data_IF_750869686032
#
_entry.id   IF_750869686032
#
_cell.length_a   1.000
_cell.length_b   1.000
_cell.length_c   1.000
_cell.angle_alpha   90.00
_cell.angle_beta   90.00
_cell.angle_gamma   90.00
#
_symmetry.space_group_name_H-M   'P 1'
#
loop_
_entity.id
_entity.type
_entity.pdbx_description
1 polymer ?
#
# COMPACT_ATOMS: atom_id res chain seq x y z
N UNK A 1 15.41 3.66 25.91
CA UNK A 1 15.14 4.84 24.59
C UNK A 1 16.64 4.55 24.43
N UNK A 2 17.06 4.54 23.49
CA UNK A 2 18.14 4.86 23.04
C UNK A 2 18.47 6.81 22.66
N UNK A 3 19.24 7.20 22.81
CA UNK A 3 19.51 8.65 22.51
C UNK A 3 20.59 8.39 21.44
N UNK A 4 20.25 10.15 20.61
CA UNK A 4 20.96 10.81 19.84
C UNK A 4 21.09 11.76 19.31
N UNK A 5 21.96 12.51 19.67
CA UNK A 5 21.91 14.12 19.84
C UNK A 5 20.81 14.37 20.86
N UNK A 6 20.63 14.06 22.35
CA UNK A 6 19.47 14.40 23.53
C UNK A 6 17.98 13.77 22.79
N UNK A 7 17.72 13.04 21.32
CA UNK A 7 16.75 12.87 20.85
C UNK A 7 16.62 11.06 21.41
N UNK A 8 15.16 11.14 22.02
CA UNK A 8 15.06 9.64 22.04
C UNK A 8 14.63 9.05 20.49
N UNK A 9 15.38 7.57 20.67
CA UNK A 9 15.25 7.03 19.54
C UNK A 9 14.94 5.05 19.95
N UNK A 10 14.57 4.90 18.72
CA UNK A 10 14.04 3.07 18.86
C UNK A 10 15.04 2.23 17.86
N UNK A 11 15.67 1.25 18.06
CA UNK A 11 16.55 0.50 17.01
C UNK A 11 15.57 -0.74 17.06
N UNK A 12 14.70 -0.29 15.36
CA UNK A 12 14.32 -1.55 15.22
C UNK A 12 14.84 -2.90 14.74
N UNK A 13 13.84 -4.03 15.19
CA UNK A 13 14.57 -5.17 14.86
C UNK A 13 14.74 -5.39 13.11
N UNK A 14 13.92 -5.30 12.51
CA UNK A 14 14.04 -5.44 11.20
C UNK A 14 14.05 -4.18 10.26
N UNK A 15 12.78 -3.75 10.09
CA UNK A 15 12.38 -2.50 9.21
C UNK A 15 11.78 -1.79 10.41
N UNK A 16 12.32 -0.39 9.93
CA UNK A 16 11.53 1.05 11.21
C UNK A 16 10.07 1.14 10.63
N UNK A 17 9.92 1.19 9.38
CA UNK A 17 8.30 1.33 8.80
C UNK A 17 6.78 0.86 9.64
N UNK A 18 7.09 -0.60 10.44
CA UNK A 18 5.86 -1.06 10.83
C UNK A 18 6.26 -0.76 12.25
N UNK A 19 7.02 -0.33 12.88
CA UNK A 19 7.15 0.12 14.45
C UNK A 19 6.64 1.45 14.44
N UNK A 20 7.29 2.49 13.33
CA UNK A 20 6.45 3.90 13.32
C UNK A 20 5.03 3.72 13.22
N UNK A 21 4.50 2.94 12.06
CA UNK A 21 2.92 2.82 12.32
C UNK A 21 2.42 2.75 13.15
N UNK A 22 2.99 1.64 14.19
CA UNK A 22 2.35 0.87 15.16
C UNK A 22 2.79 2.34 16.14
N UNK A 23 3.37 3.08 16.02
CA UNK A 23 3.71 4.01 17.16
C UNK A 23 2.87 5.14 17.05
N UNK A 24 3.03 5.93 15.70
CA UNK A 24 1.78 6.65 14.86
C UNK A 24 0.61 6.25 15.57
N UNK A 25 0.36 5.14 15.61
CA UNK A 25 -1.13 4.56 15.43
C UNK A 25 -1.74 4.80 17.36
N UNK A 26 -0.95 3.75 17.94
CA UNK A 26 -0.79 3.85 19.45
C UNK A 26 -1.04 5.25 20.25
N UNK A 27 -0.33 6.31 19.44
CA UNK A 27 -0.01 7.47 20.51
C UNK A 27 -0.67 8.60 19.97
N UNK A 28 -1.26 8.35 18.77
CA UNK A 28 -1.97 9.39 17.48
C UNK A 28 -1.03 10.48 17.18
N UNK A 29 0.37 10.43 17.03
CA UNK A 29 0.88 10.79 16.23
C UNK A 29 1.29 10.66 14.68
N UNK A 30 2.04 11.96 14.14
CA UNK A 30 2.05 11.98 12.38
C UNK A 30 3.18 11.52 12.22
N UNK A 31 3.53 10.57 11.57
CA UNK A 31 4.48 10.40 10.96
C UNK A 31 5.62 10.91 10.39
N UNK A 32 6.71 10.86 10.20
CA UNK A 32 7.31 11.88 9.14
C UNK A 32 8.20 10.64 8.30
N UNK A 33 8.73 10.98 6.96
CA UNK A 33 9.21 9.75 6.19
C UNK A 33 9.54 10.02 5.09
N UNK A 34 10.10 9.70 4.11
CA UNK A 34 10.62 9.84 2.54
C UNK A 34 9.69 8.46 1.51
N UNK A 35 9.01 7.41 2.74
CA UNK A 35 7.94 6.57 1.80
C UNK A 35 6.87 6.00 2.43
N UNK A 36 6.03 6.28 1.39
CA UNK A 36 4.09 6.19 1.18
C UNK A 36 4.18 4.17 2.33
N UNK A 37 4.68 3.89 1.87
CA UNK A 37 4.79 2.62 2.81
C UNK A 37 3.35 2.28 4.11
N UNK A 38 4.30 3.33 4.80
CA UNK A 38 3.10 3.45 6.29
C UNK A 38 1.56 3.68 6.00
N UNK A 39 1.37 3.61 4.91
CA UNK A 39 0.17 3.75 4.83
C UNK A 39 -0.26 2.39 4.34
N UNK A 40 0.09 1.31 3.95
CA UNK A 40 0.11 0.12 3.77
C UNK A 40 0.02 -0.42 5.04
N UNK A 41 0.78 -0.01 5.85
CA UNK A 41 1.61 -0.90 7.63
C UNK A 41 0.19 -0.21 8.18
N UNK A 42 -1.01 1.07 7.73
CA UNK A 42 -2.09 1.82 8.47
C UNK A 42 -2.11 2.82 8.51
N UNK A 43 -1.06 3.40 8.88
CA UNK A 43 -0.58 4.98 9.56
C UNK A 43 -1.67 5.61 8.88
N UNK A 44 -2.73 6.64 9.99
CA UNK A 44 -3.77 7.09 9.21
C UNK A 44 -2.92 8.42 8.78
N UNK A 45 -2.18 8.81 9.17
CA UNK A 45 -1.31 10.37 9.38
C UNK A 45 0.33 10.08 8.92
N UNK A 46 0.41 10.63 7.81
CA UNK A 46 2.07 10.50 7.46
C UNK A 46 2.72 12.02 6.52
N UNK A 47 3.58 12.61 6.80
CA UNK A 47 3.79 13.53 6.22
C UNK A 47 5.29 13.04 5.12
N UNK A 48 5.09 13.12 4.07
CA UNK A 48 6.42 11.94 2.54
C UNK A 48 7.15 13.48 2.71
N UNK A 49 8.32 13.63 3.14
CA UNK A 49 9.37 14.58 3.21
C UNK A 49 9.92 14.33 1.51
N UNK A 50 9.77 15.43 0.54
CA UNK A 50 10.47 14.86 -0.82
C UNK A 50 11.98 15.57 -0.67
N UNK A 51 11.83 16.42 -0.54
CA UNK A 51 13.35 17.73 -0.09
C UNK A 51 13.39 18.66 1.26
N UNK A 52 14.07 18.17 2.41
CA UNK A 52 14.15 18.50 3.57
C UNK A 52 14.28 20.41 3.15
N UNK A 53 15.69 20.07 2.56
CA UNK A 53 17.11 21.29 2.24
C UNK A 53 15.46 22.53 1.40
N UNK A 54 14.45 21.92 1.17
CA UNK A 54 13.45 22.64 -0.08
C UNK A 54 12.49 23.11 0.89
N UNK A 55 12.24 22.40 1.88
CA UNK A 55 11.14 22.58 2.83
C UNK A 55 9.47 21.75 2.18
N UNK A 56 10.00 20.76 1.29
CA UNK A 56 8.98 20.25 0.28
C UNK A 56 8.41 19.11 0.71
N UNK A 57 7.28 18.78 0.68
CA UNK A 57 6.34 17.88 1.55
C UNK A 57 5.03 17.35 1.71
N UNK A 58 4.75 16.70 1.29
CA UNK A 58 2.87 16.32 1.10
C UNK A 58 2.77 15.85 2.30
N UNK A 59 1.43 16.65 2.86
CA UNK A 59 0.97 15.61 4.45
C UNK A 59 -0.44 15.01 3.32
N UNK A 60 -0.49 13.85 4.06
CA UNK A 60 -1.43 12.50 3.85
C UNK A 60 -2.33 12.52 5.21
N UNK A 61 -3.40 12.70 5.19
CA UNK A 61 -4.97 12.75 6.20
C UNK A 61 -5.29 11.65 5.95
N UNK A 62 -5.60 10.56 6.18
CA UNK A 62 -6.91 9.92 6.10
C UNK A 62 -8.42 9.96 7.34
N UNK A 63 -8.20 10.59 7.78
CA UNK A 63 -9.22 11.40 8.70
C UNK A 63 -9.59 12.24 8.31
N UNK A 64 -9.58 13.16 7.21
CA UNK A 64 -9.79 14.13 6.31
C UNK A 64 -11.05 14.24 5.56
N UNK A 65 -12.24 14.95 5.38
CA UNK A 65 -13.06 14.39 4.18
C UNK A 65 -12.50 14.15 3.20
N UNK A 66 -13.40 13.33 2.86
CA UNK A 66 -13.04 12.72 1.52
C UNK A 66 -13.62 14.20 0.29
N UNK A 67 -12.29 14.35 -0.51
CA UNK A 67 -12.23 14.77 -1.54
C UNK A 67 -12.65 14.30 -2.78
N UNK A 68 -11.99 14.84 -4.08
CA UNK A 68 -12.14 13.75 -4.89
C UNK A 68 -10.98 12.70 -5.55
N UNK A 69 -10.79 11.82 -4.49
CA UNK A 69 -9.79 10.76 -4.76
C UNK A 69 -10.05 9.40 -4.74
N UNK A 70 -10.39 8.83 -5.73
CA UNK A 70 -11.40 7.42 -5.45
C UNK A 70 -10.49 6.32 -5.24
N UNK A 71 -9.12 6.70 -4.53
CA UNK A 71 -8.51 5.75 -3.66
C UNK A 71 -8.59 5.55 -2.23
N UNK A 72 -8.58 6.58 -2.00
CA UNK A 72 -9.16 7.29 -0.85
C UNK A 72 -10.66 6.42 -0.63
N UNK A 73 -11.63 7.18 -1.03
CA UNK A 73 -12.84 6.38 -0.76
C UNK A 73 -13.02 4.56 -0.66
N UNK A 74 -12.14 4.07 -1.69
CA UNK A 74 -11.53 2.88 -1.70
C UNK A 74 -10.95 2.22 -0.23
N UNK A 75 -10.16 3.07 0.70
CA UNK A 75 -9.85 2.75 1.46
C UNK A 75 -10.72 3.40 2.78
N UNK A 76 -11.70 4.38 2.51
CA UNK A 76 -12.70 4.30 3.66
C UNK A 76 -13.65 3.19 3.66
N UNK A 77 -13.72 2.47 2.67
CA UNK A 77 -14.55 1.07 2.72
C UNK A 77 -13.84 0.42 3.56
N UNK A 78 -12.71 0.14 2.87
CA UNK A 78 -11.92 -1.25 2.66
C UNK A 78 -10.96 -1.30 4.02
N UNK A 79 -10.45 -0.16 4.12
CA UNK A 79 -9.20 0.20 4.78
C UNK A 79 -7.72 -0.46 4.17
N UNK A 80 -6.97 -0.53 5.43
CA UNK A 80 -5.47 -0.83 4.73
C UNK A 80 -5.19 -1.84 3.36
N UNK A 81 -6.17 -2.62 3.24
CA UNK A 81 -6.01 -3.64 2.51
C UNK A 81 -6.38 -3.07 0.91
N UNK A 82 -6.09 -1.93 0.74
CA UNK A 82 -6.22 -1.32 -0.51
C UNK A 82 -5.39 -0.49 -0.46
N UNK A 83 -4.45 -0.19 0.18
CA UNK A 83 -2.97 0.68 -0.21
C UNK A 83 -2.01 -0.83 -0.18
N UNK A 84 -2.29 -1.93 0.20
CA UNK A 84 -0.93 -3.17 0.43
C UNK A 84 -1.34 -4.10 -0.55
N UNK A 85 -2.77 -3.74 -1.38
CA UNK A 85 -3.12 -4.54 -2.84
C UNK A 85 -2.62 -3.46 -3.98
N UNK A 86 -2.60 -2.34 -3.76
CA UNK A 86 -2.67 -1.12 -4.55
C UNK A 86 -0.71 -1.40 -4.54
N UNK A 87 0.04 -1.38 -3.63
CA UNK A 87 1.20 -1.60 -3.49
C UNK A 87 2.07 -3.02 -4.12
N UNK A 88 1.23 -4.09 -3.95
CA UNK A 88 1.65 -5.43 -4.68
C UNK A 88 1.47 -4.83 -6.42
N UNK A 89 0.79 -3.88 -6.91
CA UNK A 89 0.28 -3.75 -8.26
C UNK A 89 0.90 -3.12 -9.00
N UNK A 90 1.79 -1.95 -7.86
CA UNK A 90 2.57 -0.90 -8.15
C UNK A 90 4.02 -0.81 -8.79
N UNK A 91 4.43 -1.91 -7.52
CA UNK A 91 5.51 -2.41 -7.18
C UNK A 91 5.75 -1.56 -6.09
N UNK A 92 6.29 -2.33 -4.49
CA UNK A 92 6.90 -1.91 -3.65
C UNK A 92 8.57 -2.81 -2.86
N UNK A 93 8.94 -2.12 -2.03
CA UNK A 93 10.09 -3.17 -1.98
C UNK A 93 10.38 -4.89 -1.74
N UNK A 94 8.84 -5.10 -1.38
CA UNK A 94 8.73 -6.58 -1.22
C UNK A 94 8.84 -6.94 -2.23
N UNK A 95 8.17 -6.82 -3.73
CA UNK A 95 7.70 -6.73 -4.66
C UNK A 95 9.11 -7.24 -5.63
N UNK A 96 9.27 -8.85 -6.32
CA UNK A 96 10.14 -9.15 -6.85
C UNK A 96 10.69 -8.33 -8.17
N UNK A 97 9.47 -7.76 -8.62
CA UNK A 97 9.74 -6.21 -9.37
C UNK A 97 9.78 -5.02 -9.14
N UNK A 98 10.20 -4.33 -9.40
CA UNK A 98 9.97 -2.83 -8.81
C UNK A 98 8.70 -2.31 -9.28
N UNK A 99 8.28 -2.58 -10.49
CA UNK A 99 6.79 -2.37 -10.64
C UNK A 99 5.81 -3.33 -10.61
N UNK A 100 6.65 -4.04 -9.52
CA UNK A 100 4.66 -4.86 -9.27
C UNK A 100 4.47 -5.92 -10.65
N UNK A 101 3.27 -5.72 -10.77
CA UNK A 101 2.53 -6.56 -11.99
C UNK A 101 2.44 -5.47 -13.17
N UNK A 102 3.28 -5.16 -14.08
CA UNK A 102 3.63 -4.98 -15.49
C UNK A 102 2.18 -4.66 -15.84
N UNK A 103 1.99 -3.08 -16.23
CA UNK A 103 0.71 -2.83 -16.83
C UNK A 103 -0.28 -2.67 -15.71
N UNK A 104 -0.39 -2.69 -14.38
CA UNK A 104 -1.47 -2.37 -14.04
C UNK A 104 -0.97 -1.22 -12.71
N UNK A 105 -1.49 -0.20 -13.36
CA UNK A 105 -1.61 1.51 -12.91
C UNK A 105 -2.59 1.85 -12.51
N UNK A 106 -2.25 3.08 -11.46
CA UNK A 106 -3.68 3.78 -11.02
C UNK A 106 -5.24 3.27 -11.75
N UNK A 107 -4.75 3.57 -12.85
CA UNK A 107 -6.59 3.68 -13.37
C UNK A 107 -6.79 2.02 -13.88
N UNK A 108 -6.17 1.22 -14.18
CA UNK A 108 -6.22 -0.55 -13.99
C UNK A 108 -6.54 -1.09 -12.65
N UNK A 109 -5.70 -0.46 -11.98
CA UNK A 109 -6.19 -0.78 -10.38
C UNK A 109 -7.51 -0.46 -10.02
N UNK A 110 -7.87 0.70 -10.47
CA UNK A 110 -9.27 1.30 -9.97
C UNK A 110 -10.32 0.12 -10.53
N UNK A 111 -10.04 0.06 -12.51
CA UNK A 111 -10.70 -0.74 -12.88
C UNK A 111 -11.39 -2.05 -12.41
N UNK A 112 -10.13 -2.85 -11.76
CA UNK A 112 -10.35 -4.10 -11.28
C UNK A 112 -11.09 -4.01 -9.70
N UNK A 113 -10.51 -2.96 -9.36
CA UNK A 113 -11.10 -2.06 -7.78
C UNK A 113 -12.71 -2.48 -7.86
N UNK A 114 -13.55 -1.65 -9.00
CA UNK A 114 -14.51 -1.91 -9.69
C UNK A 114 -15.47 -3.16 -9.84
N UNK A 115 -14.62 -4.01 -10.21
CA UNK A 115 -15.39 -5.15 -10.52
C UNK A 115 -14.90 -6.49 -9.07
N UNK A 116 -14.66 -6.07 -8.05
CA UNK A 116 -14.75 -7.02 -6.67
C UNK A 116 -15.89 -7.18 -6.10
N UNK A 117 -16.32 -8.16 -6.22
CA UNK A 117 -17.68 -8.20 -5.64
C UNK A 117 -17.18 -9.23 -4.29
N UNK A 118 -18.39 -8.57 -2.82
CA UNK A 118 -18.26 -8.95 -1.79
C UNK A 118 -17.27 -8.62 -0.88
N UNK A 119 -16.45 -8.89 0.43
CA UNK A 119 -15.67 -8.81 0.80
C UNK A 119 -14.07 -8.38 0.09
N UNK A 120 -13.82 -7.00 0.08
CA UNK A 120 -12.41 -6.70 -0.35
C UNK A 120 -10.96 -7.74 0.06
N UNK A 121 -10.24 -8.47 -0.50
CA UNK A 121 -9.17 -9.29 -0.26
C UNK A 121 -8.49 -9.58 -1.44
N UNK A 122 -7.40 -10.29 -1.19
CA UNK A 122 -6.34 -11.02 -2.29
C UNK A 122 -6.83 -11.73 -3.06
N UNK A 123 -8.11 -12.66 -2.55
CA UNK A 123 -8.85 -13.60 -3.42
C UNK A 123 -10.14 -13.16 -4.17
N UNK A 124 -10.65 -12.00 -3.66
CA UNK A 124 -11.67 -11.40 -4.33
C UNK A 124 -11.16 -10.55 -5.73
N UNK A 125 -10.36 -9.80 -5.08
CA UNK A 125 -9.48 -8.71 -6.10
C UNK A 125 -8.74 -9.99 -7.71
N UNK A 126 -8.06 -11.14 -7.18
CA UNK A 126 -7.58 -11.98 -8.10
C UNK A 126 -8.57 -12.37 -8.87
N UNK A 127 -9.76 -12.93 -8.44
CA UNK A 127 -10.81 -13.22 -9.50
C UNK A 127 -10.99 -12.12 -10.07
N UNK A 128 -11.24 -10.86 -9.66
CA UNK A 128 -12.08 -9.90 -10.69
C UNK A 128 -10.44 -9.22 -11.47
N UNK A 129 -9.27 -9.27 -11.35
CA UNK A 129 -8.39 -9.30 -12.82
C UNK A 129 -8.79 -10.45 -13.28
N UNK A 130 -9.21 -11.69 -12.95
CA UNK A 130 -8.66 -12.99 -13.63
C UNK A 130 -10.27 -12.67 -14.99
N UNK A 131 -11.17 -11.67 -14.07
CA UNK A 131 -12.71 -11.73 -15.56
C UNK A 131 -12.31 -10.80 -16.22
N UNK A 132 -11.14 -10.19 -16.85
CA UNK A 132 -11.00 -9.20 -18.07
C UNK A 132 -10.12 -9.94 -18.68
N UNK A 133 -10.20 -10.25 -19.86
CA UNK A 133 -9.30 -10.76 -21.07
C UNK A 133 -7.93 -9.65 -20.79
N UNK A 134 -7.79 -8.40 -20.97
CA UNK A 134 -7.13 -7.32 -20.60
C UNK A 134 -6.25 -7.86 -19.33
N UNK A 135 -7.01 -7.71 -18.17
CA UNK A 135 -6.17 -7.55 -16.95
C UNK A 135 -5.52 -9.23 -16.57
N UNK A 136 -5.97 -9.96 -17.44
CA UNK A 136 -5.89 -11.46 -17.24
C UNK A 136 -4.63 -11.92 -18.58
N UNK A 137 -4.72 -11.01 -19.49
CA UNK A 137 -3.25 -11.07 -20.48
C UNK A 137 -1.98 -10.39 -19.62
N UNK A 138 -2.13 -9.39 -19.03
CA UNK A 138 -1.74 -8.63 -18.35
C UNK A 138 -0.69 -9.48 -17.09
N UNK A 139 -1.81 -10.28 -16.71
CA UNK A 139 -1.15 -11.40 -15.60
C UNK A 139 -0.48 -12.16 -16.08
N UNK A 140 -0.92 -12.78 -17.04
CA UNK A 140 -0.16 -14.29 -18.04
C UNK A 140 1.75 -13.67 -18.44
N UNK A 141 1.62 -12.21 -18.73
CA UNK A 141 2.80 -12.11 -18.98
C UNK A 141 3.69 -11.79 -18.30
N UNK A 142 2.94 -11.46 -16.88
CA UNK A 142 3.78 -11.42 -15.37
C UNK A 142 4.01 -12.43 -14.93
N UNK A 143 3.63 -14.01 -15.84
CA UNK A 143 4.44 -15.13 -15.28
C UNK A 143 2.82 -15.47 -14.43
N UNK A 144 1.95 -15.34 -14.29
CA UNK A 144 0.55 -15.26 -13.42
C UNK A 144 -0.78 -16.34 -14.08
N UNK A 145 -0.22 -17.38 -14.55
CA UNK A 145 -0.77 -18.21 -15.52
C UNK A 145 -2.41 -18.53 -14.78
N UNK A 146 -3.16 -18.51 -13.87
CA UNK A 146 -3.84 -18.32 -12.85
C UNK A 146 -4.53 -17.59 -12.37
N UNK A 147 -5.83 -17.72 -11.56
CA UNK A 147 -6.25 -16.70 -10.66
C UNK A 147 -5.60 -17.14 -9.34
N UNK A 148 -5.47 -18.49 -8.99
CA UNK A 148 -4.78 -18.70 -8.33
C UNK A 148 -3.41 -17.61 -7.81
N UNK A 149 -2.26 -18.15 -8.89
CA UNK A 149 -0.95 -17.51 -9.15
C UNK A 149 -1.11 -15.71 -8.61
N UNK A 150 -2.23 -15.03 -9.18
CA UNK A 150 -2.18 -13.72 -8.95
C UNK A 150 -2.77 -13.36 -7.02
N UNK A 151 -3.50 -14.10 -6.51
CA UNK A 151 -3.86 -14.55 -5.48
C UNK A 151 -2.76 -14.76 -4.30
N UNK A 152 -1.95 -15.98 -4.61
CA UNK A 152 -0.59 -16.28 -3.95
C UNK A 152 0.72 -14.66 -3.98
N UNK A 153 0.32 -14.37 -5.01
CA UNK A 153 1.43 -13.20 -5.11
C UNK A 153 1.03 -11.99 -4.43
N UNK A 154 -0.31 -11.70 -4.40
CA UNK A 154 -1.19 -10.39 -3.90
C UNK A 154 -0.83 -11.06 -2.19
N UNK A 155 -1.55 -11.87 -1.91
CA UNK A 155 -1.65 -12.27 -0.27
C UNK A 155 0.15 -12.17 -0.04
N UNK A 156 0.90 -12.52 -0.62
CA UNK A 156 2.30 -12.62 0.37
C UNK A 156 3.44 -11.12 0.45
N UNK A 157 2.76 -10.14 -0.20
CA UNK A 157 2.56 -8.91 0.02
C UNK A 157 1.79 -8.24 1.06
N UNK A 158 0.30 -8.70 1.40
CA UNK A 158 -0.77 -8.17 1.91
C UNK A 158 0.18 -9.03 3.46
N UNK A 159 0.40 -10.56 3.14
CA UNK A 159 0.99 -10.83 4.68
C UNK A 159 1.94 -9.97 5.03
N UNK A 160 2.94 -9.56 4.44
CA UNK A 160 4.07 -8.52 4.78
C UNK A 160 3.85 -7.16 5.66
N UNK A 161 2.51 -6.84 5.36
CA UNK A 161 1.74 -5.48 5.53
C UNK A 161 0.96 -5.41 6.69
N UNK A 162 0.65 -6.93 7.26
CA UNK A 162 -0.17 -7.33 8.08
C UNK A 162 0.76 -7.45 9.51
#
# INVERSE_FOLDING_TARGET
ATHVLNIPCFISKEEADPHVAYVSLSKELVAVTGDSDLLAYGAKKIIVVQSYARGWYRLIDLDAEPGQYPLFDLYLEHKAIIFQLYAACRGCDFTKHERGIVGIGYETFMDIASRVDGEFNANSFAIAMWSSDDTRQRAVQNGMETPEKIRIYLQGIVDIYS
#
